data_IF_565202578390
#
_entry.id   IF_565202578390
#
_cell.length_a   1.000
_cell.length_b   1.000
_cell.length_c   1.000
_cell.angle_alpha   90.00
_cell.angle_beta   90.00
_cell.angle_gamma   90.00
#
_symmetry.space_group_name_H-M   'P 1'
#
loop_
_entity.id
_entity.type
_entity.pdbx_description
1 polymer ?
#
# COMPACT_ATOMS: atom_id res chain seq x y z
N UNK A 1 6.07 -10.53 11.21
CA UNK A 1 5.05 -8.84 10.25
C UNK A 1 5.35 -9.28 8.59
N UNK A 2 6.25 -8.34 8.26
CA UNK A 2 6.55 -8.63 6.97
C UNK A 2 6.32 -9.61 6.25
N UNK A 3 7.11 -10.86 6.07
CA UNK A 3 6.68 -12.03 5.82
C UNK A 3 5.41 -12.73 5.64
N UNK A 4 4.52 -12.51 6.95
CA UNK A 4 3.04 -12.93 7.24
C UNK A 4 1.87 -12.46 5.97
N UNK A 5 2.62 -11.02 5.65
CA UNK A 5 2.06 -9.78 5.03
C UNK A 5 2.02 -10.53 3.45
N UNK A 6 3.66 -10.33 2.83
CA UNK A 6 3.77 -10.73 1.77
C UNK A 6 3.28 -11.78 1.32
N UNK A 7 3.57 -13.26 1.96
CA UNK A 7 2.90 -14.42 1.82
C UNK A 7 1.24 -14.49 1.68
N UNK A 8 1.04 -13.94 2.34
CA UNK A 8 -0.69 -13.31 2.49
C UNK A 8 -1.30 -12.78 1.06
N UNK A 9 -0.31 -11.32 0.60
CA UNK A 9 -0.50 -10.54 -0.42
C UNK A 9 -0.14 -11.40 -1.78
N UNK A 10 1.08 -12.52 -1.25
CA UNK A 10 1.16 -13.04 -2.59
C UNK A 10 0.07 -14.24 -3.76
N UNK A 11 -0.37 -14.83 -2.34
CA UNK A 11 -1.48 -15.78 -2.65
C UNK A 11 -2.38 -15.27 -3.17
N UNK A 12 -2.82 -13.57 -2.65
CA UNK A 12 -4.03 -12.83 -3.34
C UNK A 12 -3.61 -12.38 -4.77
N UNK A 13 -2.23 -12.06 -5.01
CA UNK A 13 -1.91 -11.61 -6.27
C UNK A 13 -2.09 -13.13 -7.43
N UNK A 14 -1.63 -14.42 -6.67
CA UNK A 14 -1.86 -15.54 -7.84
C UNK A 14 -2.62 -15.90 -7.90
N UNK A 15 -3.97 -15.57 -7.30
CA UNK A 15 -5.24 -15.79 -7.27
C UNK A 15 -5.80 -15.00 -8.36
N UNK A 16 -5.27 -13.78 -8.93
CA UNK A 16 -5.57 -12.72 -9.15
C UNK A 16 -4.78 -12.32 -10.58
N UNK A 17 -3.87 -12.90 -10.58
CA UNK A 17 -2.45 -13.21 -11.55
C UNK A 17 -2.92 -12.61 -13.20
N UNK A 18 -4.19 -12.99 -13.71
CA UNK A 18 -4.47 -12.26 -15.17
C UNK A 18 -5.01 -10.67 -15.13
N UNK A 19 -4.91 -9.89 -14.03
CA UNK A 19 -5.67 -8.72 -13.62
C UNK A 19 -4.47 -7.75 -13.12
N UNK A 20 -3.51 -8.85 -12.51
CA UNK A 20 -1.49 -8.02 -12.42
C UNK A 20 -1.38 -6.87 -13.30
N UNK A 21 -1.01 -7.71 -14.85
CA UNK A 21 -0.82 -6.27 -15.61
C UNK A 21 -1.60 -5.20 -15.82
N UNK A 22 -3.45 -5.56 -16.02
CA UNK A 22 -4.19 -4.42 -15.84
C UNK A 22 -4.14 -3.30 -14.70
N UNK A 23 -3.85 -3.71 -13.38
CA UNK A 23 -3.34 -3.27 -12.29
C UNK A 23 -2.39 -2.28 -12.03
N UNK A 24 -1.14 -2.68 -12.76
CA UNK A 24 -0.03 -1.97 -13.17
C UNK A 24 -0.33 -0.88 -14.13
N UNK A 25 -1.20 -0.77 -15.33
CA UNK A 25 -1.60 -0.01 -16.28
C UNK A 25 -2.57 1.23 -15.57
N UNK A 26 -3.57 0.24 -14.79
CA UNK A 26 -4.25 1.44 -14.10
C UNK A 26 -3.64 2.35 -12.89
N UNK A 27 -2.46 1.67 -12.29
CA UNK A 27 -1.66 3.16 -11.99
C UNK A 27 -0.64 4.22 -12.43
N UNK A 28 -0.56 3.16 -13.22
CA UNK A 28 -0.01 4.53 -14.21
C UNK A 28 -0.92 5.97 -14.84
N UNK A 29 -1.61 4.99 -15.51
CA UNK A 29 -2.73 5.93 -16.34
C UNK A 29 -3.82 7.01 -15.48
N UNK A 30 -3.96 6.22 -14.22
CA UNK A 30 -4.52 7.44 -13.42
C UNK A 30 -3.70 8.43 -12.50
N UNK A 31 -2.47 7.92 -12.63
CA UNK A 31 -1.46 8.76 -11.61
C UNK A 31 -1.00 10.20 -12.69
N UNK A 32 -1.17 10.03 -14.13
CA UNK A 32 -0.99 11.01 -15.23
C UNK A 32 -2.17 11.32 -15.93
N UNK A 33 -2.32 10.56 -15.70
CA UNK A 33 -4.38 11.01 -16.69
C UNK A 33 -5.66 10.72 -16.11
N UNK A 34 -5.68 11.28 -14.89
CA UNK A 34 -6.96 11.46 -13.80
C UNK A 34 -8.13 11.60 -14.40
N UNK A 35 -9.01 10.68 -14.23
CA UNK A 35 -10.29 10.78 -14.61
C UNK A 35 -11.29 12.03 -13.56
N UNK A 36 -11.58 13.12 -14.88
CA UNK A 36 -12.23 14.13 -14.16
C UNK A 36 -13.60 13.96 -13.31
N UNK A 37 -13.63 13.02 -13.12
CA UNK A 37 -15.24 12.99 -12.33
C UNK A 37 -15.28 13.54 -11.41
N UNK A 38 -14.49 14.34 -10.67
CA UNK A 38 -14.80 15.33 -9.59
C UNK A 38 -14.09 16.75 -9.91
N UNK A 39 -15.37 17.42 -10.97
CA UNK A 39 -15.31 18.88 -10.87
C UNK A 39 -14.17 19.65 -11.31
N UNK A 40 -12.91 19.42 -10.54
CA UNK A 40 -11.79 19.81 -11.31
C UNK A 40 -10.82 19.36 -12.08
N UNK A 41 -10.57 20.09 -13.13
CA UNK A 41 -9.62 20.00 -14.24
C UNK A 41 -8.34 18.56 -13.46
N UNK A 42 -7.79 18.14 -14.72
CA UNK A 42 -6.91 17.35 -14.85
C UNK A 42 -5.90 17.88 -13.80
N UNK A 43 -5.44 19.27 -13.70
CA UNK A 43 -4.44 19.70 -12.95
C UNK A 43 -4.72 19.56 -11.25
N UNK A 44 -6.54 19.86 -10.76
CA UNK A 44 -6.89 19.73 -9.42
C UNK A 44 -6.73 17.96 -9.04
N UNK A 45 -6.91 16.81 -9.79
CA UNK A 45 -6.42 15.68 -10.09
C UNK A 45 -5.19 15.10 -9.87
N UNK A 46 -4.47 15.79 -10.48
CA UNK A 46 -3.10 15.56 -10.52
C UNK A 46 -2.35 15.90 -9.10
N UNK A 47 -2.99 17.34 -8.63
CA UNK A 47 -2.06 17.86 -7.56
C UNK A 47 -2.83 16.81 -6.48
N UNK A 48 -3.90 16.33 -6.55
CA UNK A 48 -4.65 15.75 -5.81
C UNK A 48 -3.59 14.38 -5.38
N UNK A 49 -3.23 13.42 -6.34
CA UNK A 49 -3.01 12.29 -6.62
C UNK A 49 -1.61 12.58 -5.87
N UNK A 50 -0.59 13.37 -5.86
CA UNK A 50 0.69 13.63 -5.83
C UNK A 50 1.09 14.00 -4.14
N UNK A 51 -0.30 15.17 -4.26
CA UNK A 51 0.38 15.58 -2.42
C UNK A 51 -0.54 14.23 -1.70
N UNK A 52 -1.39 13.38 -2.38
CA UNK A 52 -2.02 12.52 -1.17
C UNK A 52 -1.05 11.12 -0.91
N UNK A 53 -0.46 10.81 -2.63
CA UNK A 53 0.80 10.02 -2.42
C UNK A 53 1.83 10.05 -1.74
N UNK A 54 2.41 11.38 -1.47
CA UNK A 54 3.37 11.92 -0.96
C UNK A 54 3.02 11.89 0.20
N UNK A 55 1.86 12.35 1.03
CA UNK A 55 1.44 12.77 2.52
C UNK A 55 1.38 11.09 3.09
N UNK A 56 1.07 9.78 2.10
CA UNK A 56 0.98 8.83 2.67
C UNK A 56 2.25 7.86 2.92
N UNK A 57 2.79 7.95 1.59
CA UNK A 57 4.25 7.88 1.05
C UNK A 57 5.63 7.88 2.53
N UNK A 58 5.20 9.71 3.06
CA UNK A 58 6.21 9.98 3.84
C UNK A 58 5.89 9.30 5.64
N UNK A 59 3.99 9.12 6.08
CA UNK A 59 3.73 8.82 6.81
C UNK A 59 4.60 7.32 7.03
N UNK A 60 4.53 6.38 5.81
CA UNK A 60 4.60 5.16 5.98
C UNK A 60 5.96 5.09 6.14
N UNK A 61 7.15 5.36 5.54
CA UNK A 61 8.41 5.26 5.42
C UNK A 61 9.02 6.41 6.39
N UNK A 62 8.74 7.10 7.51
CA UNK A 62 8.86 8.37 7.91
C UNK A 62 10.06 8.93 7.34
N UNK A 63 10.22 8.97 5.92
CA UNK A 63 11.17 9.64 4.93
C UNK A 63 11.17 11.26 5.55
N UNK A 64 12.11 11.84 5.95
CA UNK A 64 12.54 13.46 6.07
C UNK A 64 11.00 13.52 7.54
N UNK A 65 11.45 12.82 8.08
CA UNK A 65 10.58 12.82 9.47
C UNK A 65 11.72 13.17 10.86
N UNK A 66 12.79 12.80 10.74
CA UNK A 66 13.97 12.97 11.71
C UNK A 66 13.81 12.00 12.52
N UNK A 67 12.59 11.37 12.78
CA UNK A 67 11.98 10.08 13.83
C UNK A 67 12.99 8.85 14.06
N UNK A 68 13.42 8.26 12.34
CA UNK A 68 14.03 6.94 12.19
C UNK A 68 15.56 7.23 12.88
N UNK A 69 16.42 8.60 12.43
CA UNK A 69 17.92 8.68 13.04
C UNK A 69 17.88 8.21 14.60
N UNK A 70 17.06 8.20 15.84
CA UNK A 70 17.00 8.00 17.06
C UNK A 70 17.73 6.39 17.16
N UNK A 71 17.08 5.26 16.40
CA UNK A 71 16.89 4.00 15.98
C UNK A 71 18.39 3.81 15.85
N UNK A 72 18.52 4.16 15.15
CA UNK A 72 19.77 3.71 13.85
C UNK A 72 20.90 4.34 14.91
N UNK A 73 21.11 5.75 15.65
CA UNK A 73 22.34 5.96 16.22
C UNK A 73 22.48 5.26 16.94
N UNK A 74 21.49 4.09 18.18
CA UNK A 74 22.04 2.83 18.38
C UNK A 74 22.21 1.93 18.11
N UNK A 75 22.78 1.98 16.52
CA UNK A 75 22.87 0.52 16.10
C UNK A 75 24.76 0.57 16.17
N UNK A 76 24.73 -1.02 16.34
CA UNK A 76 26.34 -1.63 16.90
C UNK A 76 27.16 -1.22 15.73
N UNK A 77 27.43 -0.35 14.49
CA UNK A 77 27.83 -0.50 13.59
C UNK A 77 29.41 0.51 13.43
N UNK A 78 30.55 -0.18 12.66
CA UNK A 78 31.63 0.70 12.56
C UNK A 78 31.63 1.96 11.98
N UNK A 79 31.02 2.07 11.03
CA UNK A 79 30.83 3.55 10.14
C UNK A 79 29.29 3.60 10.10
N UNK A 80 29.11 4.84 10.15
CA UNK A 80 27.66 5.88 9.78
C UNK A 80 27.69 5.15 8.24
N UNK A 81 28.21 5.37 7.55
CA UNK A 81 27.60 4.85 6.18
C UNK A 81 26.94 3.30 6.23
N UNK A 82 27.93 2.39 6.96
CA UNK A 82 26.81 1.04 7.36
C UNK A 82 25.44 1.39 7.37
N UNK A 83 25.19 2.13 8.76
CA UNK A 83 24.15 2.15 8.81
C UNK A 83 23.28 3.20 8.13
N UNK A 84 23.72 3.94 7.68
CA UNK A 84 23.02 4.72 6.85
C UNK A 84 22.40 3.78 5.07
N UNK A 85 23.15 3.11 5.04
CA UNK A 85 22.83 1.91 3.99
C UNK A 85 21.81 1.01 4.41
N UNK A 86 21.67 0.87 5.53
CA UNK A 86 20.67 -0.42 6.37
C UNK A 86 19.28 0.28 6.06
N UNK A 87 19.42 1.64 6.72
CA UNK A 87 18.58 2.46 6.84
C UNK A 87 17.31 2.95 5.09
N UNK A 88 18.11 2.61 4.39
CA UNK A 88 17.77 3.10 2.79
C UNK A 88 17.10 1.38 2.52
N UNK A 89 18.00 0.38 2.73
CA UNK A 89 17.05 -0.77 2.56
C UNK A 89 15.64 -1.03 3.35
N UNK A 90 15.36 -0.01 4.39
CA UNK A 90 14.18 0.00 5.12
C UNK A 90 13.06 0.44 4.91
N UNK A 91 13.04 2.09 3.91
CA UNK A 91 12.61 2.34 2.97
C UNK A 91 12.03 1.89 2.08
N UNK A 92 12.84 1.22 1.17
CA UNK A 92 12.78 0.54 0.30
C UNK A 92 12.03 -0.57 0.12
N UNK A 93 11.95 -1.29 1.25
CA UNK A 93 11.29 -2.40 1.72
C UNK A 93 9.69 -2.24 2.13
N UNK A 94 9.67 -0.98 2.92
CA UNK A 94 8.28 -0.51 3.24
C UNK A 94 7.27 0.06 2.05
N UNK A 95 8.33 0.84 1.14
CA UNK A 95 7.26 1.53 0.16
C UNK A 95 7.39 0.72 -1.16
N UNK A 96 8.66 0.05 -1.08
CA UNK A 96 8.63 -0.72 -3.09
C UNK A 96 8.01 -1.98 -2.62
N UNK A 97 8.36 -2.65 -1.91
CA UNK A 97 8.06 -4.26 -1.47
C UNK A 97 6.44 -4.08 -0.43
N UNK A 98 6.53 -3.37 0.71
CA UNK A 98 5.05 -4.12 1.34
C UNK A 98 4.32 -2.94 0.81
N UNK A 99 4.20 -1.87 0.32
CA UNK A 99 3.24 -0.78 0.16
C UNK A 99 2.45 -0.92 -1.49
N UNK A 100 3.34 -1.26 -2.17
CA UNK A 100 3.25 -1.83 -3.54
C UNK A 100 2.67 -3.31 -3.49
N UNK A 101 2.84 -4.24 -3.07
CA UNK A 101 1.98 -5.17 -2.27
C UNK A 101 0.56 -4.92 -2.14
N UNK A 102 0.26 -4.18 -1.46
CA UNK A 102 -0.74 -3.47 -0.43
C UNK A 102 -1.48 -3.51 -1.91
N UNK A 103 -1.15 -2.38 -2.40
CA UNK A 103 -1.78 -1.17 -3.64
C UNK A 103 -1.94 -2.40 -4.75
N UNK A 104 -1.20 -2.96 -4.89
CA UNK A 104 -1.61 -4.65 -6.07
C UNK A 104 -2.57 -5.17 -5.88
N UNK A 105 -2.87 -5.93 -4.39
CA UNK A 105 -3.66 -6.50 -3.65
C UNK A 105 -5.60 -5.66 -4.04
N UNK A 106 -4.89 -4.59 -3.50
CA UNK A 106 -6.06 -3.59 -3.18
C UNK A 106 -6.66 -3.05 -4.79
N UNK A 107 -6.12 -2.90 -5.76
CA UNK A 107 -6.66 -2.37 -7.18
C UNK A 107 -7.00 -3.89 -8.29
N UNK A 108 -5.99 -4.46 -7.63
CA UNK A 108 -6.48 -5.96 -8.70
C UNK A 108 -7.73 -6.43 -7.82
N UNK A 109 -7.94 -6.19 -6.83
CA UNK A 109 -9.52 -6.92 -6.47
C UNK A 109 -10.62 -6.41 -6.53
N UNK A 110 -10.80 -5.05 -6.06
CA UNK A 110 -11.80 -4.07 -6.50
C UNK A 110 -11.83 -3.02 -7.32
N UNK A 111 -10.51 -2.87 -7.77
CA UNK A 111 -10.98 -2.13 -9.20
C UNK A 111 -10.70 -2.64 -10.93
N UNK A 112 -9.87 -3.77 -10.84
CA UNK A 112 -9.31 -4.57 -11.91
C UNK A 112 -10.34 -5.21 -12.03
N UNK A 113 -10.85 -6.14 -13.67
CA UNK A 113 -11.10 -7.23 -13.90
C UNK A 113 -13.19 -6.94 -13.47
N UNK A 114 -14.01 -5.77 -13.24
CA UNK A 114 -15.25 -5.94 -13.02
C UNK A 114 -15.04 -5.94 -11.34
N UNK A 115 -14.16 -5.33 -10.95
CA UNK A 115 -14.42 -5.46 -9.61
C UNK A 115 -14.89 -4.46 -8.83
N UNK A 116 -15.41 -4.60 -7.26
CA UNK A 116 -16.69 -3.93 -6.46
C UNK A 116 -16.84 -2.79 -6.97
N UNK A 117 -15.75 -1.69 -7.07
CA UNK A 117 -15.12 -0.40 -7.27
C UNK A 117 -14.52 -0.11 -8.82
N UNK A 118 -14.45 -0.93 -9.75
CA UNK A 118 -14.59 -0.87 -11.34
C UNK A 118 -15.24 0.38 -11.86
N UNK A 119 -16.90 0.75 -11.46
CA UNK A 119 -17.47 1.82 -11.85
C UNK A 119 -17.45 3.19 -10.85
N UNK A 120 -16.60 3.12 -9.75
CA UNK A 120 -17.10 4.37 -8.96
C UNK A 120 -17.07 3.65 -7.46
N UNK A 121 -17.54 4.48 -6.44
CA UNK A 121 -17.56 4.54 -5.41
C UNK A 121 -19.14 3.63 -5.13
N UNK A 122 -18.91 2.59 -4.48
CA UNK A 122 -20.38 1.86 -4.05
C UNK A 122 -20.56 2.28 -2.68
N UNK A 123 -21.88 2.35 -2.30
CA UNK A 123 -22.39 3.02 -1.19
C UNK A 123 -22.07 1.81 -0.12
N UNK A 124 -21.46 1.42 1.06
CA UNK A 124 -21.18 0.89 1.87
C UNK A 124 -19.70 0.22 1.99
N UNK A 125 -18.69 0.54 0.91
CA UNK A 125 -17.72 0.37 0.99
C UNK A 125 -16.79 1.54 1.39
N UNK A 126 -16.32 1.30 2.73
CA UNK A 126 -15.58 2.83 3.26
C UNK A 126 -14.13 2.58 3.13
N UNK A 127 -13.38 3.74 2.55
CA UNK A 127 -12.02 3.60 2.40
C UNK A 127 -10.91 3.59 3.45
N UNK A 128 -11.48 3.11 4.69
CA UNK A 128 -10.52 2.74 5.77
C UNK A 128 -10.23 0.74 6.18
N UNK A 129 -11.10 0.34 5.28
CA UNK A 129 -11.29 -1.14 5.40
C UNK A 129 -10.78 -1.76 4.04
N UNK A 130 -10.50 -1.09 2.75
CA UNK A 130 -10.09 -1.46 1.88
C UNK A 130 -9.03 -3.06 1.59
N UNK A 131 -8.28 -2.73 2.13
CA UNK A 131 -7.32 -3.97 2.62
C UNK A 131 -8.02 -5.29 3.32
N UNK A 132 -8.62 -5.36 4.16
CA UNK A 132 -9.44 -6.07 4.66
C UNK A 132 -10.95 -6.50 3.54
N UNK A 133 -11.49 -5.88 2.45
CA UNK A 133 -12.16 -6.34 1.53
C UNK A 133 -11.40 -7.15 0.68
N UNK A 134 -10.37 -7.07 0.34
CA UNK A 134 -9.16 -7.02 -1.00
C UNK A 134 -9.11 -8.60 -0.52
N UNK A 135 -8.61 -8.67 0.91
CA UNK A 135 -8.33 -10.14 1.61
C UNK A 135 -9.24 -10.69 1.67
N UNK A 136 -10.67 -10.10 1.86
CA UNK A 136 -11.74 -11.30 2.09
C UNK A 136 -11.96 -11.64 0.55
N UNK A 137 -12.26 -11.05 -0.59
CA UNK A 137 -12.32 -11.67 -1.62
C UNK A 137 -11.96 -12.63 -2.14
N UNK A 138 -10.61 -13.21 -1.45
CA UNK A 138 -9.59 -13.93 -1.90
C UNK A 138 -10.09 -15.27 -0.77
N UNK A 139 -9.49 -14.74 0.52
CA UNK A 139 -9.91 -15.70 1.73
C UNK A 139 -10.80 -16.13 2.14
N UNK A 140 -12.22 -15.74 2.01
CA UNK A 140 -13.74 -15.36 2.48
C UNK A 140 -13.39 -14.73 3.90
N UNK A 141 -15.15 -14.32 4.24
CA UNK A 141 -14.77 -12.87 5.02
C UNK A 141 -14.18 -13.19 6.19
N UNK A 142 -14.57 -14.27 6.58
CA UNK A 142 -13.77 -14.60 8.07
C UNK A 142 -12.48 -14.85 8.18
N UNK A 143 -11.92 -15.75 7.26
CA UNK A 143 -10.23 -15.76 7.21
C UNK A 143 -9.73 -14.25 6.75
N UNK A 144 -10.22 -14.06 5.61
CA UNK A 144 -9.50 -12.63 5.14
C UNK A 144 -9.49 -11.60 5.88
N UNK A 145 -10.33 -10.90 6.75
CA UNK A 145 -10.86 -10.04 8.06
C UNK A 145 -9.96 -9.95 9.05
N UNK A 146 -9.75 -11.93 9.40
CA UNK A 146 -9.01 -11.90 10.67
C UNK A 146 -7.43 -12.31 10.51
N UNK A 147 -7.32 -12.40 9.01
CA UNK A 147 -5.75 -12.53 8.62
C UNK A 147 -5.30 -10.60 8.29
N UNK A 148 -5.64 -9.46 7.82
CA UNK A 148 -5.72 -8.52 8.17
C UNK A 148 -5.82 -8.08 9.55
N UNK A 149 -6.69 -8.49 9.88
CA UNK A 149 -6.73 -7.93 11.78
C UNK A 149 -5.75 -8.36 12.12
N UNK A 150 -4.63 -9.74 12.29
CA UNK A 150 -4.07 -9.97 13.09
C UNK A 150 -2.32 -9.10 12.58
N UNK A 151 -2.28 -8.94 10.76
CA UNK A 151 -1.62 -8.48 10.20
C UNK A 151 -1.31 -6.70 10.86
N UNK A 152 -2.84 -6.39 10.71
CA UNK A 152 -2.73 -4.57 11.40
C UNK A 152 -2.54 -4.51 13.06
N UNK A 153 -2.54 -5.92 13.83
CA UNK A 153 -2.26 -5.49 15.12
C UNK A 153 -0.75 -5.27 15.58
N UNK A 154 0.18 -6.23 14.42
CA UNK A 154 1.65 -6.37 14.60
C UNK A 154 2.56 -5.42 14.04
N UNK A 155 1.53 -4.69 12.43
CA UNK A 155 1.68 -3.53 12.11
C UNK A 155 1.91 -2.51 13.26
N UNK A 156 0.55 -1.95 13.85
CA UNK A 156 0.06 -1.10 14.74
C UNK A 156 1.36 -1.40 16.13
N UNK A 157 1.68 -2.73 16.30
CA UNK A 157 2.92 -2.42 17.64
C UNK A 157 4.07 -2.21 17.37
N UNK A 158 4.54 -2.84 16.05
CA UNK A 158 5.85 -2.44 15.70
C UNK A 158 6.22 -0.99 15.43
N UNK A 159 4.87 -0.02 14.91
CA UNK A 159 5.25 1.35 15.14
C UNK A 159 5.06 1.97 16.34
N UNK A 160 4.47 1.51 17.40
CA UNK A 160 4.68 2.02 19.08
C UNK A 160 6.11 1.65 19.74
#
# INVERSE_FOLDING_TARGET
MACLYLVGGLIVLFARIRYVPETFGMIFKYAFVPQSIIGGGIGYALKTAISQGAKRGLFSNEAGMGSTPHAHALANVKSPHEQGTVAMIGVFIDTFVVLTMTALVVISTLYAGNGPLAHGAVDGISKTNMAQLAFSSVFGDTLGNAFVAICLLFFAFSTI
#
